data_IF_294842093872
#
_entry.id   IF_294842093872
#
_cell.length_a   1.000
_cell.length_b   1.000
_cell.length_c   1.000
_cell.angle_alpha   90.00
_cell.angle_beta   90.00
_cell.angle_gamma   90.00
#
_symmetry.space_group_name_H-M   'P 1'
#
loop_
_entity.id
_entity.type
_entity.pdbx_description
1 polymer ?
#
# COMPACT_ATOMS: atom_id res chain seq x y z
N UNK A 1 5.35 -1.67 -0.78
CA UNK A 1 3.84 -1.17 -0.10
C UNK A 1 2.75 -0.88 -1.56
N UNK A 2 3.15 -1.84 -2.79
CA UNK A 2 2.42 -1.73 -3.72
C UNK A 2 1.81 -3.17 -4.01
N UNK A 3 2.37 -4.29 -3.46
CA UNK A 3 1.47 -5.66 -3.45
C UNK A 3 0.76 -5.73 -2.88
N UNK A 4 0.22 -4.87 -1.74
CA UNK A 4 -1.39 -4.84 -1.00
C UNK A 4 -2.61 -4.35 -2.31
N UNK A 5 -2.09 -3.45 -2.77
CA UNK A 5 -3.05 -2.65 -3.33
C UNK A 5 -3.36 -3.86 -5.18
N UNK A 6 -1.88 -3.62 -5.57
CA UNK A 6 -1.68 -4.37 -6.89
C UNK A 6 -2.36 -6.28 -6.66
N UNK A 7 -2.19 -6.73 -5.71
CA UNK A 7 -2.09 -7.81 -5.38
C UNK A 7 -2.59 -8.89 -4.47
N UNK A 8 -2.69 -8.31 -3.40
CA UNK A 8 -3.18 -8.30 -2.10
C UNK A 8 -4.17 -7.66 -1.66
N UNK A 9 -5.13 -8.00 -0.35
CA UNK A 9 -6.23 -7.70 0.80
C UNK A 9 -6.94 -6.42 0.15
N UNK A 10 -6.12 -5.29 -0.90
CA UNK A 10 -6.71 -3.95 -0.88
C UNK A 10 -7.11 -4.00 -2.43
N UNK A 11 -6.82 -5.03 -3.35
CA UNK A 11 -6.68 -4.49 -4.71
C UNK A 11 -8.23 -4.65 -5.30
N UNK A 12 -8.90 -6.13 -4.98
CA UNK A 12 -10.23 -5.80 -5.30
C UNK A 12 -11.37 -4.68 -5.43
N UNK A 13 -11.28 -3.87 -3.87
CA UNK A 13 -11.84 -2.76 -3.83
C UNK A 13 -11.64 -1.76 -4.22
N UNK A 14 -10.01 -1.16 -4.51
CA UNK A 14 -9.64 -0.20 -5.07
C UNK A 14 -9.42 -0.14 -6.25
N UNK A 15 -8.91 -1.17 -7.23
CA UNK A 15 -8.87 -1.28 -8.89
C UNK A 15 -10.50 -1.71 -9.09
N UNK A 16 -11.43 -2.47 -8.74
CA UNK A 16 -11.93 -2.87 -9.41
C UNK A 16 -13.93 -2.34 -9.20
N UNK A 17 -13.61 -2.08 -7.53
CA UNK A 17 -15.22 -1.42 -7.29
C UNK A 17 -14.89 0.43 -7.19
N UNK A 18 -13.99 0.48 -6.82
CA UNK A 18 -13.68 2.16 -7.11
C UNK A 18 -13.12 2.71 -8.20
N UNK A 19 -11.96 2.18 -8.89
CA UNK A 19 -11.75 2.40 -10.50
C UNK A 19 -10.35 3.56 -10.25
N UNK A 20 -9.82 3.21 -8.78
CA UNK A 20 -8.63 4.28 -8.52
C UNK A 20 -7.39 3.36 -9.24
N UNK A 21 -6.66 4.08 -9.90
CA UNK A 21 -5.69 3.78 -11.12
C UNK A 21 -5.00 4.16 -10.54
N UNK A 22 -4.65 5.21 -9.64
CA UNK A 22 -3.43 5.94 -8.91
C UNK A 22 -2.76 4.79 -8.50
N UNK A 23 -1.40 5.45 -8.96
CA UNK A 23 -0.02 4.84 -7.99
C UNK A 23 -0.10 5.36 -6.62
N UNK A 24 -0.06 3.90 -6.00
CA UNK A 24 -0.48 3.82 -4.23
C UNK A 24 0.18 3.00 -3.77
N UNK A 25 0.80 3.05 -2.81
CA UNK A 25 0.85 2.18 -1.72
C UNK A 25 -0.38 1.54 -0.50
N UNK A 26 -0.11 0.62 0.38
CA UNK A 26 -1.12 0.12 1.40
C UNK A 26 -0.77 -0.64 2.00
N UNK A 27 -1.50 -0.79 3.52
CA UNK A 27 -1.21 -1.71 4.68
C UNK A 27 -2.84 -1.92 5.05
N UNK A 28 -2.86 -3.37 5.16
CA UNK A 28 -4.08 -3.54 5.98
C UNK A 28 -3.43 -4.27 7.53
N UNK A 29 -4.28 -3.41 8.23
CA UNK A 29 -4.33 -4.81 10.02
C UNK A 29 -5.52 -4.78 10.43
N UNK A 30 -5.43 -5.96 11.52
CA UNK A 30 -6.67 -6.39 12.57
C UNK A 30 -5.92 -6.65 13.88
N UNK A 31 -6.78 -6.38 14.41
CA UNK A 31 -5.93 -6.66 16.07
C UNK A 31 -6.74 -8.01 16.41
N UNK A 32 -6.26 -9.05 17.29
CA UNK A 32 -7.05 -10.38 17.36
C UNK A 32 -8.21 -9.62 18.19
N UNK A 33 -8.78 -10.91 17.93
CA UNK A 33 -10.63 -10.98 18.10
C UNK A 33 -11.14 -10.32 17.07
N UNK A 34 -10.73 -9.58 15.87
CA UNK A 34 -11.26 -8.84 15.32
C UNK A 34 -11.62 -7.54 16.09
N UNK A 35 -11.43 -6.99 16.87
CA UNK A 35 -12.08 -5.90 17.32
C UNK A 35 -11.68 -4.61 16.93
N UNK A 36 -10.41 -4.42 15.95
CA UNK A 36 -10.31 -3.04 15.25
C UNK A 36 -9.68 -3.72 14.01
N UNK A 37 -9.70 -2.87 12.61
CA UNK A 37 -9.51 -2.94 11.52
C UNK A 37 -8.99 -1.63 11.03
N UNK A 38 -7.67 -1.89 10.47
CA UNK A 38 -7.13 -0.51 10.03
C UNK A 38 -6.70 -0.54 8.54
N UNK A 39 -6.89 0.54 7.71
CA UNK A 39 -6.26 0.48 6.09
C UNK A 39 -5.65 2.17 6.46
N UNK A 40 -4.40 1.75 5.95
CA UNK A 40 -2.95 3.04 5.60
C UNK A 40 -3.13 2.84 4.27
N UNK A 41 -3.29 3.88 3.61
CA UNK A 41 -3.04 4.66 2.17
C UNK A 41 -1.86 5.51 1.90
N UNK A 42 -0.67 5.22 0.75
CA UNK A 42 -0.23 6.15 0.66
C UNK A 42 -0.19 6.31 -0.75
N UNK A 43 -0.95 7.65 -1.83
CA UNK A 43 -0.43 8.23 -2.75
C UNK A 43 0.71 9.85 -2.71
N UNK A 44 1.05 9.68 -3.76
CA UNK A 44 2.25 11.07 -3.93
C UNK A 44 1.84 11.82 -3.50
N UNK A 45 0.94 13.10 -3.01
CA UNK A 45 0.58 13.96 -2.57
C UNK A 45 -0.30 13.82 -1.21
N UNK A 46 -0.64 12.35 -0.72
CA UNK A 46 -1.92 12.45 -0.30
C UNK A 46 -1.20 10.89 1.19
N UNK A 47 -1.36 10.98 1.91
CA UNK A 47 -1.33 10.16 3.11
C UNK A 47 -2.78 10.18 3.85
N UNK A 48 -3.37 9.07 3.41
CA UNK A 48 -4.97 8.59 4.61
C UNK A 48 -5.22 7.56 5.26
N UNK A 49 -5.17 7.48 6.34
CA UNK A 49 -5.48 6.32 7.37
C UNK A 49 -6.83 6.42 7.85
N UNK A 50 -7.28 4.71 7.64
CA UNK A 50 -8.92 4.80 8.74
C UNK A 50 -8.71 3.58 9.96
N UNK A 51 -9.58 4.15 10.85
CA UNK A 51 -9.45 2.91 11.75
C UNK A 51 -11.24 2.98 11.90
N UNK A 52 -11.28 1.55 11.87
CA UNK A 52 -12.58 1.07 12.76
C UNK A 52 -12.22 0.29 14.25
N UNK A 53 -13.62 0.39 14.52
CA UNK A 53 -13.59 -0.29 16.30
C UNK A 53 -14.26 -0.14 16.97
N UNK A 54 -14.75 -0.65 18.32
CA UNK A 54 -15.41 0.08 19.46
C UNK A 54 -14.34 0.57 20.55
N UNK A 55 -15.05 1.56 21.56
CA UNK A 55 -14.03 2.45 22.29
C UNK A 55 -14.00 1.44 23.39
N UNK A 56 -14.81 0.18 23.36
CA UNK A 56 -14.47 -1.22 24.36
C UNK A 56 -14.27 -1.99 23.22
N UNK A 57 -12.78 -2.95 23.64
CA UNK A 57 -12.71 -3.77 22.99
C UNK A 57 -13.25 -4.89 23.01
N UNK A 58 -14.22 -5.56 24.03
CA UNK A 58 -15.04 -6.70 23.42
C UNK A 58 -15.87 -6.37 22.68
N UNK A 59 -16.25 -5.26 22.05
CA UNK A 59 -16.45 -5.05 20.71
C UNK A 59 -15.97 -5.32 19.16
N UNK A 60 -16.40 -6.32 18.60
CA UNK A 60 -15.89 -7.14 18.16
C UNK A 60 -16.99 -7.43 16.75
N UNK A 61 -16.21 -8.28 15.86
CA UNK A 61 -16.82 -8.73 14.76
C UNK A 61 -16.88 -10.20 15.47
N UNK A 62 -17.90 -11.12 14.92
CA UNK A 62 -18.20 -12.46 14.69
C UNK A 62 -16.80 -13.37 14.21
N UNK A 63 -16.60 -13.08 13.27
CA UNK A 63 -15.29 -13.36 12.83
C UNK A 63 -14.47 -12.48 11.89
N UNK A 64 -13.08 -13.67 11.30
CA UNK A 64 -12.56 -12.64 10.30
C UNK A 64 -12.67 -12.41 8.79
N UNK A 65 -13.60 -12.82 8.73
CA UNK A 65 -14.39 -12.74 6.87
C UNK A 65 -14.83 -11.26 7.08
N UNK A 66 -15.26 -10.68 8.09
CA UNK A 66 -16.57 -9.79 8.95
C UNK A 66 -15.21 -8.21 8.96
N UNK A 67 -14.49 -9.23 10.50
CA UNK A 67 -13.60 -8.25 10.68
C UNK A 67 -12.19 -7.82 10.29
N UNK A 68 -11.49 -8.01 9.49
CA UNK A 68 -10.51 -7.46 8.40
C UNK A 68 -10.48 -6.48 8.24
N UNK A 69 -9.44 -5.70 8.22
CA UNK A 69 -8.70 -4.03 7.85
C UNK A 69 -9.41 -4.22 6.57
N UNK A 70 -9.48 -4.94 5.40
CA UNK A 70 -9.89 -5.47 4.47
C UNK A 70 -11.68 -4.93 4.27
N UNK A 71 -12.00 -5.82 5.20
CA UNK A 71 -13.63 -5.55 5.26
C UNK A 71 -14.26 -4.31 6.08
N UNK A 72 -13.54 -3.90 7.01
CA UNK A 72 -14.13 -2.85 8.00
C UNK A 72 -13.59 -1.32 7.51
N UNK A 73 -11.92 -1.03 7.11
CA UNK A 73 -11.73 0.14 6.92
C UNK A 73 -11.36 0.57 5.64
N UNK A 74 -11.00 -0.41 4.61
CA UNK A 74 -10.75 0.10 3.63
C UNK A 74 -11.77 0.31 2.86
N UNK A 75 -13.10 -0.46 2.62
CA UNK A 75 -14.18 0.27 1.92
C UNK A 75 -14.20 2.31 1.86
N UNK A 76 -14.23 2.37 3.59
CA UNK A 76 -14.34 3.86 4.07
C UNK A 76 -13.46 4.64 2.90
N UNK A 77 -11.71 4.11 3.35
CA UNK A 77 -10.72 4.71 2.40
C UNK A 77 -11.26 5.02 0.86
N UNK A 78 -11.88 3.80 0.85
CA UNK A 78 -11.97 4.31 -1.00
C UNK A 78 -13.09 4.84 -1.87
N UNK A 79 -13.90 4.94 -0.83
CA UNK A 79 -15.21 6.25 -1.08
C UNK A 79 -14.58 7.30 -0.98
N UNK A 80 -13.51 7.64 0.58
CA UNK A 80 -13.12 8.85 0.66
C UNK A 80 -11.65 9.26 -0.83
N UNK A 81 -11.14 8.43 -1.23
CA UNK A 81 -10.18 8.32 -2.13
C UNK A 81 -10.68 8.53 -3.61
N UNK A 82 -11.85 7.81 -3.98
CA UNK A 82 -13.16 8.32 -4.79
C UNK A 82 -13.30 9.49 -5.14
N UNK A 83 -13.90 10.41 -3.61
CA UNK A 83 -14.30 11.93 -3.80
C UNK A 83 -12.82 12.79 -3.81
N UNK A 84 -11.59 12.31 -3.24
CA UNK A 84 -10.74 13.06 -3.43
C UNK A 84 -10.48 13.29 -4.66
N UNK A 85 -10.08 12.06 -6.00
CA UNK A 85 -10.20 12.20 -6.99
C UNK A 85 -11.07 12.65 -7.92
N UNK A 86 -11.92 12.55 -7.49
CA UNK A 86 -13.48 13.31 -8.27
C UNK A 86 -13.35 15.51 -8.13
N UNK A 87 -12.22 15.59 -7.38
CA UNK A 87 -12.44 17.00 -6.96
C UNK A 87 -11.13 17.41 -7.64
N UNK A 88 -11.24 18.01 -8.38
CA UNK A 88 -10.05 18.36 -9.33
C UNK A 88 -9.45 20.05 -8.67
N UNK A 89 -10.32 20.52 -8.05
CA UNK A 89 -10.05 21.51 -6.51
C UNK A 89 -8.62 21.24 -5.70
N UNK A 90 -8.38 20.02 -4.99
CA UNK A 90 -7.63 19.64 -4.23
C UNK A 90 -5.97 19.59 -4.99
N UNK A 91 -6.44 19.52 -6.16
CA UNK A 91 -4.82 19.69 -6.70
C UNK A 91 -4.31 18.25 -6.56
N UNK A 92 -5.16 17.04 -6.58
CA UNK A 92 -4.56 15.65 -5.73
C UNK A 92 -5.12 14.73 -7.29
N UNK A 93 -4.63 14.02 -7.98
CA UNK A 93 -4.72 13.62 -9.45
C UNK A 93 -4.69 11.89 -9.66
N UNK A 94 -5.07 11.32 -10.36
CA UNK A 94 -4.85 9.60 -10.63
C UNK A 94 -3.28 9.56 -11.39
N UNK A 95 -3.05 10.52 -12.00
CA UNK A 95 -1.79 11.08 -13.18
C UNK A 95 -0.89 10.93 -12.01
N UNK A 96 -0.67 11.76 -10.42
CA UNK A 96 0.78 11.96 -10.11
C UNK A 96 1.23 10.60 -10.11
N UNK A 97 2.69 11.13 -9.53
CA UNK A 97 3.64 9.66 -9.41
C UNK A 97 4.55 9.99 -8.27
N UNK A 98 4.93 8.74 -7.56
CA UNK A 98 5.95 8.91 -6.82
C UNK A 98 7.23 9.36 -7.27
N UNK A 99 7.99 10.37 -6.83
CA UNK A 99 9.11 10.47 -7.49
C UNK A 99 10.19 9.59 -6.69
N UNK A 100 10.98 9.14 -7.69
CA UNK A 100 12.31 8.56 -7.52
C UNK A 100 13.46 9.09 -6.92
N UNK A 101 13.53 8.95 -5.62
CA UNK A 101 15.21 9.64 -5.42
C UNK A 101 16.23 9.80 -6.43
N UNK A 102 16.67 10.98 -6.23
CA UNK A 102 17.76 10.83 -6.90
C UNK A 102 19.20 10.16 -6.61
N UNK A 103 20.04 9.84 -7.59
CA UNK A 103 21.30 8.79 -7.33
C UNK A 103 20.64 7.42 -6.62
N UNK A 104 19.41 7.17 -6.11
CA UNK A 104 18.94 5.85 -5.89
C UNK A 104 19.52 4.85 -6.79
N UNK A 105 20.48 4.10 -6.63
CA UNK A 105 21.16 3.19 -7.55
C UNK A 105 21.29 1.55 -7.18
N UNK A 106 20.25 1.47 -5.78
CA UNK A 106 19.96 -0.24 -5.37
C UNK A 106 19.29 -0.92 -6.13
N UNK A 107 20.03 -2.08 -6.35
CA UNK A 107 19.10 -3.29 -6.63
C UNK A 107 18.03 -3.77 -5.55
N UNK A 108 17.18 -3.90 -6.00
CA UNK A 108 16.25 -4.52 -4.80
C UNK A 108 15.08 -5.25 -5.08
N UNK A 109 15.56 -5.56 -6.68
CA UNK A 109 14.49 -6.66 -6.80
C UNK A 109 15.27 -7.91 -6.55
N UNK A 110 14.49 -8.39 -6.18
CA UNK A 110 15.16 -10.52 -5.76
C UNK A 110 15.18 -10.80 -7.07
N UNK A 111 16.37 -10.68 -7.67
CA UNK A 111 16.46 -12.16 -9.19
C UNK A 111 16.14 -12.92 -8.77
N UNK A 112 15.53 -13.63 -9.32
CA UNK A 112 14.99 -15.05 -9.08
C UNK A 112 16.22 -16.51 -9.23
N UNK A 113 17.18 -15.76 -9.74
CA UNK A 113 18.57 -16.63 -10.14
C UNK A 113 19.84 -15.43 -9.41
N UNK A 114 20.18 -16.19 -8.14
CA UNK A 114 21.46 -16.59 -7.28
C UNK A 114 22.83 -15.96 -8.36
N UNK A 115 22.83 -16.33 -9.33
CA UNK A 115 24.03 -16.35 -10.24
C UNK A 115 24.24 -14.76 -10.92
N UNK A 116 22.97 -14.13 -11.00
CA UNK A 116 23.14 -12.78 -11.48
C UNK A 116 23.30 -11.68 -10.50
N UNK A 117 22.91 -12.07 -9.05
CA UNK A 117 23.34 -11.20 -7.88
C UNK A 117 24.92 -11.15 -7.16
N UNK A 118 24.77 -12.40 -7.60
CA UNK A 118 27.09 -12.69 -7.51
C UNK A 118 27.80 -11.53 -8.53
N UNK A 119 27.55 -11.19 -10.27
CA UNK A 119 27.93 -11.19 -10.76
C UNK A 119 27.79 -9.22 -10.75
N UNK A 120 26.98 -8.75 -9.73
CA UNK A 120 26.80 -7.51 -9.82
C UNK A 120 27.45 -7.10 -8.36
N UNK A 121 27.73 -7.91 -7.31
CA UNK A 121 28.72 -7.64 -6.39
C UNK A 121 29.88 -7.26 -6.18
N UNK A 122 30.59 -8.90 -7.34
CA UNK A 122 31.51 -8.76 -7.38
C UNK A 122 32.57 -7.54 -8.22
N UNK A 123 31.51 -7.23 -9.37
CA UNK A 123 32.18 -6.43 -10.46
C UNK A 123 31.97 -4.71 -9.32
N UNK A 124 32.21 -4.81 -8.46
CA UNK A 124 32.45 -2.79 -7.86
C UNK A 124 32.81 -2.58 -6.45
N UNK A 125 33.85 -4.08 -6.17
CA UNK A 125 34.77 -4.09 -5.40
C UNK A 125 36.05 -4.42 -5.77
N UNK A 126 36.69 -4.83 -7.43
CA UNK A 126 37.59 -5.00 -7.54
C UNK A 126 38.41 -4.01 -8.38
N UNK A 127 37.45 -2.85 -9.02
CA UNK A 127 38.31 -1.78 -9.70
C UNK A 127 39.20 -0.41 -8.67
N UNK A 128 39.11 -0.62 -7.35
CA UNK A 128 39.63 0.66 -6.48
C UNK A 128 40.97 -0.35 -6.00
N UNK A 129 40.91 -1.51 -5.69
CA UNK A 129 42.16 -2.13 -5.07
C UNK A 129 43.55 -2.74 -5.96
N UNK A 130 43.57 -2.11 -7.10
CA UNK A 130 44.89 -2.11 -7.41
C UNK A 130 45.47 -1.24 -8.63
#
# INVERSE_FOLDING_TARGET
LKGVVNGGTATYRIRNVFGIEAEMGGKTGTTQNHSDGWYMGIAPNLVAGVWVGGDDRSIHFDNMSLGQGANMALPIYGRFMAKVYADSTRGIYQEDRFEKPPNFNLLLDCVDDISEATKTFDYEIWEEDF
#
